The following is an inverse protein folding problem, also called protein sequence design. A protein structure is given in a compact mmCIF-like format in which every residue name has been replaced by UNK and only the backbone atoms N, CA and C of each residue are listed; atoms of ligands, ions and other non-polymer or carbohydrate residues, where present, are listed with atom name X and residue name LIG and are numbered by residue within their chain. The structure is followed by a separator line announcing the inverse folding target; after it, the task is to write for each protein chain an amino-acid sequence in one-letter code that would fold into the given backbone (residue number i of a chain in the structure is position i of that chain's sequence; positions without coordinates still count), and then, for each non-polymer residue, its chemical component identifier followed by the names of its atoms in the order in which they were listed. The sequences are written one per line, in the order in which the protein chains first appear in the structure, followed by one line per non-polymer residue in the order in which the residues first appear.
data_IF_571720085035
#
_entry.id   IF_571720085035
#
_cell.length_a   1.000
_cell.length_b   1.000
_cell.length_c   1.000
_cell.angle_alpha   90.00
_cell.angle_beta   90.00
_cell.angle_gamma   90.00
#
_symmetry.space_group_name_H-M   'P 1'
#
loop_
_entity.id
_entity.type
_entity.pdbx_description
1 polymer ?
#
# COMPACT_ATOMS: atom_id res chain seq x y z
N UNK A 1 -20.33 24.69 -33.96
CA UNK A 1 -20.02 23.46 -32.82
C UNK A 1 -21.85 23.88 -32.14
N UNK A 2 -22.44 22.97 -32.19
CA UNK A 2 -23.79 22.97 -31.70
C UNK A 2 -23.53 22.71 -30.10
N UNK A 3 -24.38 23.56 -29.53
CA UNK A 3 -24.44 23.51 -27.99
C UNK A 3 -24.57 22.03 -27.36
N UNK A 4 -25.08 21.23 -28.60
CA UNK A 4 -25.91 19.79 -27.78
C UNK A 4 -24.49 19.17 -27.66
N UNK A 5 -23.81 19.30 -28.85
CA UNK A 5 -22.61 18.63 -28.84
C UNK A 5 -21.34 19.25 -27.93
N UNK A 6 -21.45 20.43 -27.18
CA UNK A 6 -20.54 21.02 -26.55
C UNK A 6 -20.56 20.64 -25.13
N UNK A 7 -22.22 20.04 -24.73
CA UNK A 7 -22.52 19.66 -23.32
C UNK A 7 -21.88 18.04 -23.41
N UNK A 8 -22.17 17.57 -24.36
CA UNK A 8 -21.65 15.85 -24.70
C UNK A 8 -20.32 15.87 -24.67
N UNK A 9 -19.08 16.73 -25.25
CA UNK A 9 -17.71 16.67 -25.33
C UNK A 9 -17.53 17.26 -23.46
N UNK A 10 -17.69 18.26 -22.89
CA UNK A 10 -18.22 18.05 -21.40
C UNK A 10 -17.84 17.19 -20.40
N UNK A 11 -19.14 16.33 -20.60
CA UNK A 11 -19.29 15.24 -20.19
C UNK A 11 -18.20 14.30 -20.29
N UNK A 12 -17.84 14.01 -21.31
CA UNK A 12 -16.64 12.79 -21.69
C UNK A 12 -15.41 13.62 -21.15
N UNK A 13 -15.38 14.80 -20.81
CA UNK A 13 -14.07 15.37 -20.51
C UNK A 13 -14.03 15.40 -18.59
N UNK A 14 -15.18 15.82 -18.16
CA UNK A 14 -15.28 15.35 -16.96
C UNK A 14 -15.17 13.97 -16.13
N UNK A 15 -15.84 12.87 -17.28
CA UNK A 15 -15.46 11.48 -16.71
C UNK A 15 -14.30 11.30 -16.90
N UNK A 16 -13.21 11.60 -17.70
CA UNK A 16 -11.68 11.61 -18.45
C UNK A 16 -10.94 12.00 -16.96
N UNK A 17 -11.24 13.21 -17.20
CA UNK A 17 -10.02 14.18 -16.02
C UNK A 17 -10.51 13.58 -14.48
N UNK A 18 -11.75 12.89 -13.86
CA UNK A 18 -12.26 12.05 -13.07
C UNK A 18 -11.17 11.32 -12.76
N UNK A 19 -11.51 9.86 -13.85
CA UNK A 19 -10.15 8.75 -13.76
C UNK A 19 -9.08 9.09 -13.96
N UNK A 20 -8.51 10.19 -14.64
CA UNK A 20 -6.90 10.54 -14.12
C UNK A 20 -6.39 10.56 -13.00
N UNK A 21 -7.58 11.93 -12.72
CA UNK A 21 -7.19 12.09 -10.87
C UNK A 21 -7.09 11.30 -10.02
N UNK A 22 -8.39 10.10 -9.99
CA UNK A 22 -8.64 9.08 -9.01
C UNK A 22 -7.42 7.74 -9.00
N UNK A 23 -7.14 7.53 -10.46
CA UNK A 23 -6.01 6.99 -10.65
C UNK A 23 -4.59 6.98 -10.14
N UNK A 24 -4.58 8.80 -10.20
CA UNK A 24 -3.45 9.14 -9.86
C UNK A 24 -2.94 9.42 -8.39
N UNK A 25 -4.57 9.91 -7.62
CA UNK A 25 -4.51 9.66 -6.32
C UNK A 25 -4.16 8.33 -5.82
N UNK A 26 -4.30 7.35 -6.18
CA UNK A 26 -4.03 5.63 -5.74
C UNK A 26 -2.77 5.52 -5.59
N UNK A 27 -2.38 5.66 -7.10
CA UNK A 27 -0.53 5.51 -7.11
C UNK A 27 -0.26 6.24 -6.02
N UNK A 28 -0.53 7.74 -6.15
CA UNK A 28 0.44 8.36 -4.90
C UNK A 28 0.32 7.76 -3.14
N UNK A 29 -0.71 7.50 -3.43
CA UNK A 29 -0.70 6.31 -2.17
C UNK A 29 -0.29 5.37 -1.53
N UNK A 30 -0.35 4.41 -3.02
CA UNK A 30 0.68 3.11 -3.01
C UNK A 30 1.97 3.70 -2.84
N UNK A 31 2.45 4.57 -3.38
CA UNK A 31 3.57 4.97 -3.14
C UNK A 31 4.26 5.25 -2.19
N UNK A 32 3.50 6.42 -1.61
CA UNK A 32 3.41 6.73 -0.18
C UNK A 32 3.81 5.71 1.14
N UNK A 33 2.79 4.70 1.20
CA UNK A 33 2.87 3.65 1.85
C UNK A 33 4.21 2.59 1.40
N UNK A 34 4.87 2.62 0.20
CA UNK A 34 5.56 1.99 0.04
C UNK A 34 6.63 2.72 0.86
N UNK A 35 6.76 3.58 0.67
CA UNK A 35 7.83 4.91 1.41
C UNK A 35 8.05 4.80 2.64
N UNK A 36 6.94 4.49 3.07
CA UNK A 36 7.12 4.58 4.38
C UNK A 36 7.36 3.48 5.04
N UNK A 37 7.18 2.31 4.33
CA UNK A 37 7.66 0.97 5.02
C UNK A 37 9.15 1.03 4.91
N UNK A 38 9.88 1.18 4.56
CA UNK A 38 11.39 1.43 4.07
C UNK A 38 12.23 1.36 5.56
N UNK A 39 11.78 1.93 6.47
CA UNK A 39 12.76 2.24 7.74
C UNK A 39 13.10 0.94 8.82
N UNK A 40 11.87 0.70 9.06
CA UNK A 40 12.13 -0.35 10.00
C UNK A 40 11.67 -1.98 9.14
N UNK A 41 11.27 -1.87 8.30
CA UNK A 41 11.22 -3.05 7.24
C UNK A 41 12.27 -3.78 7.06
N UNK A 42 12.53 -5.37 7.14
CA UNK A 42 13.95 -5.77 6.24
C UNK A 42 13.54 -6.08 4.52
N UNK A 43 14.47 -6.05 4.05
CA UNK A 43 14.62 -6.29 2.99
C UNK A 43 13.55 -7.66 2.43
N UNK A 44 13.99 -9.06 3.19
CA UNK A 44 13.66 -10.11 2.98
C UNK A 44 13.41 -10.86 4.29
N UNK A 45 11.68 -11.00 4.97
CA UNK A 45 11.85 -11.76 6.11
C UNK A 45 11.54 -13.67 5.42
N UNK A 46 12.26 -14.23 6.09
CA UNK A 46 11.95 -15.80 6.31
C UNK A 46 11.40 -16.14 7.43
N UNK A 47 10.29 -16.76 7.14
CA UNK A 47 9.71 -17.71 8.21
C UNK A 47 9.66 -19.52 7.88
N UNK A 48 9.14 -19.83 9.37
CA UNK A 48 8.96 -21.13 9.22
C UNK A 48 7.19 -21.12 7.97
N UNK A 49 7.25 -22.18 7.53
CA UNK A 49 6.24 -22.75 6.43
C UNK A 49 5.22 -23.04 7.36
N UNK A 50 5.15 -24.07 8.22
CA UNK A 50 4.69 -24.34 9.27
C UNK A 50 4.86 -24.33 10.77
N UNK A 51 3.95 -23.69 11.58
CA UNK A 51 4.01 -23.61 12.72
C UNK A 51 4.96 -22.37 13.36
N UNK A 52 5.05 -21.82 14.50
CA UNK A 52 5.75 -20.46 14.75
C UNK A 52 6.99 -20.11 14.55
N UNK A 53 8.04 -20.99 14.86
CA UNK A 53 9.20 -21.05 15.05
C UNK A 53 10.19 -21.64 14.12
N UNK A 54 11.14 -21.25 13.96
CA UNK A 54 12.36 -21.82 13.13
C UNK A 54 13.46 -22.62 14.16
N UNK A 55 13.87 -23.98 13.71
CA UNK A 55 14.50 -24.50 14.67
C UNK A 55 15.83 -24.45 13.65
N UNK A 56 17.15 -24.56 15.18
CA UNK A 56 18.45 -24.24 14.83
C UNK A 56 18.33 -22.50 14.06
N UNK A 57 18.05 -21.93 14.47
CA UNK A 57 17.72 -20.40 13.60
C UNK A 57 19.53 -19.96 13.09
N UNK A 58 19.81 -20.39 14.22
CA UNK A 58 21.65 -19.75 13.96
C UNK A 58 22.20 -20.67 12.60
N UNK A 59 21.64 -22.29 12.82
CA UNK A 59 22.84 -22.53 10.88
C UNK A 59 21.78 -22.31 9.86
N UNK A 60 20.36 -22.18 9.98
CA UNK A 60 19.92 -21.33 8.76
C UNK A 60 20.30 -20.25 8.86
N UNK A 61 20.41 -19.18 9.51
CA UNK A 61 20.86 -17.93 9.42
C UNK A 61 22.47 -18.02 8.37
N UNK A 62 23.55 -18.93 9.17
CA UNK A 62 24.86 -18.91 8.32
C UNK A 62 24.95 -19.29 7.12
N UNK A 63 23.79 -20.29 6.78
CA UNK A 63 23.52 -20.89 5.45
C UNK A 63 22.93 -19.55 4.49
N UNK A 64 22.03 -18.76 5.50
CA UNK A 64 21.59 -17.25 4.35
C UNK A 64 22.77 -16.58 4.05
N UNK A 65 23.48 -16.13 5.21
CA UNK A 65 24.88 -15.32 5.17
C UNK A 65 25.68 -15.52 3.55
N UNK A 66 26.03 -17.09 3.86
CA UNK A 66 26.48 -17.40 2.47
C UNK A 66 25.75 -17.36 0.79
N UNK A 67 24.56 -16.73 0.74
CA UNK A 67 24.30 -16.53 -0.17
C UNK A 67 24.46 -15.28 -1.01
N UNK A 68 25.11 -15.51 -2.11
CA UNK A 68 25.71 -13.88 -2.99
C UNK A 68 24.25 -12.94 -3.00
N UNK A 69 24.40 -12.03 -2.61
CA UNK A 69 23.77 -11.00 -2.88
C UNK A 69 23.07 -10.52 -1.42
N UNK A 70 23.11 -11.14 -0.06
CA UNK A 70 22.82 -11.10 1.36
C UNK A 70 24.02 -10.09 1.73
N UNK A 71 23.35 -9.07 2.38
CA UNK A 71 24.59 -8.32 3.14
C UNK A 71 24.59 -9.03 4.29
N UNK A 72 23.40 -8.97 5.29
CA UNK A 72 23.65 -9.55 6.10
C UNK A 72 22.01 -10.28 6.66
N UNK A 73 22.22 -11.46 7.51
CA UNK A 73 20.86 -12.00 8.03
C UNK A 73 20.72 -12.12 9.32
N UNK A 74 19.65 -11.89 10.50
CA UNK A 74 19.74 -12.05 11.88
C UNK A 74 18.39 -12.62 12.16
N UNK A 75 18.40 -13.33 13.40
CA UNK A 75 17.68 -14.56 13.84
C UNK A 75 16.44 -13.08 14.77
N UNK A 76 15.18 -13.33 14.29
CA UNK A 76 14.73 -12.36 15.26
C UNK A 76 13.62 -13.15 15.67
N UNK A 77 12.78 -12.67 17.36
CA UNK A 77 11.91 -13.05 18.24
C UNK A 77 11.01 -12.30 18.50
N UNK A 78 9.51 -12.36 17.56
CA UNK A 78 8.70 -11.59 17.63
C UNK A 78 7.15 -12.46 18.61
N UNK A 79 7.44 -11.90 19.54
CA UNK A 79 5.70 -12.63 20.53
C UNK A 79 5.30 -11.60 21.10
N UNK A 80 3.81 -11.69 21.33
CA UNK A 80 2.92 -10.88 22.34
C UNK A 80 3.50 -11.30 23.78
N UNK A 81 3.42 -9.61 24.36
CA UNK A 81 3.51 -9.97 26.09
C UNK A 81 2.40 -9.00 26.66
N UNK A 82 2.46 -8.96 27.78
CA UNK A 82 2.23 -7.63 28.40
C UNK A 82 3.10 -6.80 29.14
N UNK A 83 3.24 -5.34 29.00
CA UNK A 83 3.92 -4.63 29.91
C UNK A 83 3.59 -4.38 30.47
N UNK A 84 4.13 -3.83 31.55
CA UNK A 84 2.68 -3.63 33.05
C UNK A 84 4.06 -2.39 33.85
N UNK A 85 3.63 -1.07 34.01
CA UNK A 85 4.26 -0.23 35.14
C UNK A 85 3.60 0.08 36.02
N UNK A 86 3.64 -0.10 37.24
CA UNK A 86 2.86 0.35 38.53
C UNK A 86 1.00 -0.39 38.63
N UNK A 87 0.52 0.97 37.56
CA UNK A 87 -1.10 0.02 37.85
C UNK A 87 -1.40 0.32 36.41
N UNK A 88 -0.74 0.62 35.24
CA UNK A 88 -0.76 0.58 34.00
C UNK A 88 -0.81 -0.36 33.13
N UNK A 89 -1.22 -1.18 32.26
CA UNK A 89 -1.09 -2.04 31.96
C UNK A 89 -1.14 -2.45 30.11
N UNK A 90 -0.49 -2.89 29.71
CA UNK A 90 -0.53 -2.53 27.92
C UNK A 90 0.17 -4.11 27.23
N UNK A 91 -0.81 -4.71 26.70
CA UNK A 91 -0.99 -5.49 25.69
C UNK A 91 0.17 -5.11 24.64
N UNK A 92 1.58 -6.05 24.03
CA UNK A 92 2.37 -5.47 23.25
C UNK A 92 3.12 -6.46 22.75
N UNK A 93 3.64 -6.54 21.55
CA UNK A 93 4.65 -7.63 20.94
C UNK A 93 6.18 -7.11 21.10
N UNK A 94 6.59 -7.83 21.63
CA UNK A 94 7.84 -8.03 21.84
C UNK A 94 8.64 -8.29 20.59
N UNK A 95 9.47 -7.56 20.14
CA UNK A 95 10.98 -8.05 19.41
C UNK A 95 12.19 -8.23 19.89
N UNK A 96 12.67 -9.41 19.87
CA UNK A 96 13.91 -9.65 20.31
C UNK A 96 14.51 -9.68 19.41
N UNK A 97 15.46 -9.11 19.27
CA UNK A 97 17.12 -8.36 18.45
C UNK A 97 18.30 -8.67 18.73
N UNK A 98 19.31 -9.33 17.70
CA UNK A 98 20.67 -9.19 18.17
C UNK A 98 21.01 -7.21 18.08
N UNK A 99 22.13 -7.67 18.97
CA UNK A 99 23.09 -5.88 18.87
C UNK A 99 23.42 -5.10 17.71
N UNK A 100 23.72 -6.32 16.74
CA UNK A 100 24.15 -5.51 15.11
C UNK A 100 22.71 -5.42 14.47
N UNK A 101 21.49 -5.31 15.14
CA UNK A 101 20.02 -5.36 14.40
C UNK A 101 20.17 -4.17 13.18
N UNK A 102 20.91 -2.77 13.98
CA UNK A 102 21.25 -1.85 12.90
C UNK A 102 21.73 -2.03 11.85
N UNK A 103 22.38 -3.34 11.46
CA UNK A 103 23.05 -3.40 9.94
C UNK A 103 21.96 -4.35 9.44
N UNK A 104 20.87 -4.44 9.49
CA UNK A 104 19.77 -5.13 8.93
C UNK A 104 18.52 -3.36 8.70
N UNK A 105 18.13 -2.83 9.53
CA UNK A 105 17.37 -1.83 9.83
C UNK A 105 18.60 -0.64 10.59
N UNK A 106 17.82 0.62 9.99
CA UNK A 106 18.05 1.67 10.53
C UNK A 106 17.51 2.48 11.66
N UNK A 107 16.98 1.76 12.40
CA UNK A 107 16.32 1.87 13.72
C UNK A 107 16.85 3.06 14.25
N UNK A 108 17.72 3.51 14.34
CA UNK A 108 18.53 4.75 15.08
C UNK A 108 17.89 5.95 14.56
N UNK A 109 17.73 6.03 13.18
CA UNK A 109 17.01 7.31 12.18
C UNK A 109 15.79 6.86 13.15
N UNK A 110 15.05 6.30 13.40
CA UNK A 110 13.64 6.32 13.79
C UNK A 110 13.70 6.97 15.45
N UNK A 111 14.67 7.20 16.00
CA UNK A 111 14.86 7.33 17.61
C UNK A 111 14.31 8.93 18.09
N UNK A 112 13.11 9.27 18.95
CA UNK A 112 12.69 10.62 19.34
C UNK A 112 13.16 10.84 20.49
N UNK A 113 13.86 9.97 20.93
CA UNK A 113 14.58 10.17 23.11
C UNK A 113 15.32 9.09 23.04
N UNK A 114 16.57 9.28 23.88
CA UNK A 114 17.46 8.45 24.37
C UNK A 114 18.61 7.71 23.15
N UNK A 115 18.27 6.19 23.43
CA UNK A 115 19.25 5.88 22.54
C UNK A 115 19.09 4.65 22.19
N UNK A 116 19.89 3.49 21.23
CA UNK A 116 19.73 2.19 21.10
C UNK A 116 20.42 1.52 21.67
N UNK A 117 20.15 1.12 22.50
CA UNK A 117 20.60 -0.06 24.14
C UNK A 117 19.34 -0.87 24.15
N UNK A 118 20.01 -2.25 24.44
CA UNK A 118 19.26 -3.63 24.74
C UNK A 118 19.85 -4.21 25.36
N UNK A 119 20.98 -3.70 26.28
CA UNK A 119 21.85 -3.69 27.52
C UNK A 119 22.48 -5.21 27.51
N UNK A 120 22.99 -5.93 28.24
CA UNK A 120 23.95 -6.85 28.84
C UNK A 120 23.45 -8.15 29.80
N UNK A 121 24.21 -8.80 30.67
CA UNK A 121 23.58 -10.02 31.34
C UNK A 121 22.96 -9.28 32.53
N UNK A 122 23.48 -8.04 32.62
CA UNK A 122 22.74 -7.46 34.13
C UNK A 122 21.79 -6.83 34.17
N UNK A 123 21.79 -5.61 33.50
CA UNK A 123 20.86 -5.08 33.04
C UNK A 123 20.32 -4.81 31.38
N UNK A 124 19.13 -5.50 31.68
CA UNK A 124 18.32 -4.86 30.09
C UNK A 124 17.34 -3.83 30.08
N UNK A 125 17.88 -3.64 28.75
CA UNK A 125 17.81 -2.53 28.12
C UNK A 125 16.35 -2.28 27.04
N UNK A 126 15.44 -1.78 27.22
CA UNK A 126 14.42 -1.74 25.88
C UNK A 126 14.06 -0.32 25.21
N UNK A 127 13.93 -0.25 23.61
CA UNK A 127 13.31 1.01 23.07
C UNK A 127 11.93 0.92 22.82
N UNK A 128 11.29 1.41 23.04
CA UNK A 128 10.02 1.50 23.15
C UNK A 128 9.35 2.51 21.73
N UNK A 129 7.86 1.76 20.83
CA UNK A 129 7.34 2.68 20.47
C UNK A 129 6.47 3.93 20.81
N UNK A 130 6.43 4.77 20.57
CA UNK A 130 5.94 6.35 21.28
C UNK A 130 4.51 6.13 21.52
N UNK A 131 3.50 5.08 21.49
CA UNK A 131 2.50 4.94 22.19
C UNK A 131 2.48 3.85 23.19
N UNK A 132 3.51 2.59 23.49
CA UNK A 132 4.05 1.81 24.56
C UNK A 132 4.43 3.43 25.94
N UNK A 133 5.08 4.24 25.50
CA UNK A 133 5.99 5.07 26.28
C UNK A 133 5.00 5.92 26.59
N UNK A 134 4.43 6.73 25.52
CA UNK A 134 3.30 7.43 26.73
C UNK A 134 2.12 6.61 27.53
N UNK A 135 1.70 5.68 27.20
CA UNK A 135 0.96 4.71 27.77
C UNK A 135 1.07 4.13 28.45
N UNK A 136 2.52 3.72 29.27
CA UNK A 136 3.14 3.55 30.36
C UNK A 136 3.64 4.78 31.28
N UNK A 137 3.39 6.08 30.36
CA UNK A 137 4.41 7.09 31.08
C UNK A 137 5.82 6.60 31.70
N UNK A 138 6.59 6.43 30.22
CA UNK A 138 7.62 6.08 30.68
C UNK A 138 8.99 6.70 29.51
N UNK A 139 9.63 7.12 30.21
CA UNK A 139 10.75 7.40 28.75
C UNK A 139 12.37 7.11 29.83
N UNK A 140 13.36 7.51 28.71
CA UNK A 140 14.45 7.19 28.79
C UNK A 140 15.05 8.40 30.16
N UNK A 141 15.89 7.05 30.66
CA UNK A 141 17.04 7.86 31.69
C UNK A 141 15.65 8.23 33.56
N UNK A 142 13.96 7.55 32.86
CA UNK A 142 13.50 6.93 34.36
C UNK A 142 14.55 5.93 35.20
N UNK A 143 14.33 5.45 36.43
CA UNK A 143 14.45 4.49 37.03
C UNK A 143 13.16 3.41 37.58
N UNK A 144 12.48 3.89 36.91
CA UNK A 144 11.56 2.64 37.10
C UNK A 144 11.61 1.67 35.80
N UNK A 145 11.21 0.37 36.19
CA UNK A 145 10.75 -1.11 35.32
C UNK A 145 10.00 -0.97 35.09
N UNK A 146 9.96 -1.78 33.57
CA UNK A 146 8.91 -2.28 32.59
C UNK A 146 9.05 -3.39 33.39
N UNK A 147 7.88 -4.58 33.78
CA UNK A 147 7.31 -5.79 33.91
C UNK A 147 7.20 -6.22 32.91
N UNK A 148 7.65 -7.69 31.92
CA UNK A 148 6.97 -7.76 30.71
C UNK A 148 6.81 -9.56 31.24
N UNK A 149 5.67 -9.59 31.04
CA UNK A 149 4.62 -10.93 31.18
C UNK A 149 4.40 -11.56 29.97
N UNK A 150 5.33 -12.96 29.78
CA UNK A 150 5.40 -13.81 28.40
C UNK A 150 4.47 -14.70 29.34
N UNK A 151 2.95 -15.17 28.32
CA UNK A 151 2.65 -16.70 28.42
C UNK A 151 3.67 -17.30 28.35
N UNK A 152 3.14 -18.68 29.22
CA UNK A 152 3.79 -19.88 28.86
C UNK A 152 3.28 -21.06 27.77
N UNK A 153 4.24 -20.77 26.78
CA UNK A 153 4.05 -21.78 25.54
C UNK A 153 3.82 -23.43 25.75
N UNK A 154 4.22 -24.01 26.56
CA UNK A 154 4.30 -25.20 27.24
C UNK A 154 3.93 -25.58 28.60
N UNK A 155 3.22 -26.44 29.05
CA UNK A 155 2.91 -26.35 30.00
C UNK A 155 1.09 -26.74 30.58
N UNK A 156 0.68 -27.44 31.85
CA UNK A 156 -0.33 -27.19 32.13
C UNK A 156 -0.94 -25.82 32.82
N UNK A 157 -1.60 -24.93 32.46
CA UNK A 157 -1.83 -24.07 33.54
C UNK A 157 -2.26 -24.22 34.57
N UNK A 158 -1.80 -24.01 35.92
CA UNK A 158 -2.35 -24.46 37.12
C UNK A 158 -3.51 -23.34 37.65
N UNK A 159 -4.70 -23.66 37.54
CA UNK A 159 -6.19 -22.98 37.59
C UNK A 159 -6.24 -22.53 38.95
N UNK A 160 -5.51 -22.91 40.33
CA UNK A 160 -5.23 -22.42 41.64
C UNK A 160 -4.22 -21.37 41.97
N UNK A 161 -3.20 -21.15 40.68
CA UNK A 161 -2.20 -20.16 40.92
C UNK A 161 -2.30 -19.75 38.91
N UNK A 162 -3.14 -19.06 38.68
CA UNK A 162 -3.12 -18.34 37.51
C UNK A 162 -1.58 -17.82 37.01
N UNK A 163 -1.17 -17.01 38.05
CA UNK A 163 0.11 -16.20 37.61
C UNK A 163 1.54 -17.07 37.49
N UNK A 164 1.56 -18.44 37.75
CA UNK A 164 2.51 -19.59 37.17
C UNK A 164 2.26 -19.41 35.41
N UNK A 165 1.24 -18.80 34.95
CA UNK A 165 0.88 -19.18 33.72
C UNK A 165 2.19 -17.98 32.62
N UNK A 166 2.41 -17.47 33.29
CA UNK A 166 3.50 -16.08 32.63
C UNK A 166 4.52 -16.58 33.11
N UNK A 167 5.47 -16.12 32.34
CA UNK A 167 7.01 -15.87 32.61
C UNK A 167 7.42 -14.11 32.59
N UNK A 168 7.84 -13.69 33.78
CA UNK A 168 8.15 -12.33 33.43
C UNK A 168 10.11 -12.02 33.92
N UNK A 169 9.92 -11.17 33.41
CA UNK A 169 11.18 -10.46 33.33
C UNK A 169 11.25 -8.66 33.36
N UNK A 170 11.94 -8.03 33.89
CA UNK A 170 12.05 -6.78 33.26
C UNK A 170 13.16 -5.87 32.94
N UNK A 171 12.79 -4.47 32.29
CA UNK A 171 13.54 -3.32 31.57
C UNK A 171 13.50 -2.38 32.38
N UNK A 172 14.73 -1.33 31.74
CA UNK A 172 15.15 -0.42 31.81
C UNK A 172 14.18 0.35 30.55
N UNK A 173 14.00 1.45 29.96
CA UNK A 173 13.72 2.19 28.77
C UNK A 173 14.87 2.88 28.32
N UNK A 174 15.80 2.59 27.69
CA UNK A 174 16.58 3.33 26.54
C UNK A 174 16.62 4.06 25.75
N UNK A 175 15.26 3.88 25.37
CA UNK A 175 15.00 5.21 23.83
C UNK A 175 13.27 4.68 23.86
N UNK A 176 13.09 5.45 22.95
CA UNK A 176 11.66 5.83 22.27
C UNK A 176 11.87 6.36 20.72
N UNK A 177 11.32 5.25 19.93
CA UNK A 177 11.24 5.26 18.50
C UNK A 177 10.03 5.76 17.92
N UNK A 178 9.65 6.55 16.49
CA UNK A 178 8.49 6.45 16.09
C UNK A 178 8.90 6.48 14.11
N UNK A 179 8.15 6.51 13.62
CA UNK A 179 8.21 6.01 12.45
C UNK A 179 6.69 6.41 11.83
N UNK A 180 5.79 6.75 12.50
CA UNK A 180 4.53 7.12 11.90
C UNK A 180 3.24 6.02 11.21
N UNK A 181 4.28 4.67 11.65
CA UNK A 181 3.62 3.56 11.17
C UNK A 181 2.66 2.73 12.38
N UNK A 182 1.35 2.72 12.65
CA UNK A 182 0.79 2.15 13.56
C UNK A 182 1.09 0.59 13.85
N UNK A 183 1.36 -0.38 12.81
CA UNK A 183 2.37 -1.50 13.06
C UNK A 183 3.28 -1.49 13.94
N UNK A 184 3.97 -0.41 13.95
CA UNK A 184 5.21 -0.72 14.81
C UNK A 184 5.36 0.72 16.21
N UNK A 185 4.61 1.64 15.98
CA UNK A 185 4.81 2.74 16.72
C UNK A 185 3.46 2.52 18.06
N UNK A 186 2.73 1.65 17.64
CA UNK A 186 1.35 1.23 18.45
C UNK A 186 1.94 0.58 19.96
N UNK A 187 2.46 -0.77 19.65
CA UNK A 187 2.64 -1.61 20.58
C UNK A 187 4.52 -2.68 20.73
N UNK A 188 4.67 -2.00 19.87
CA UNK A 188 6.56 -2.75 19.21
C UNK A 188 6.98 -2.05 20.40
N UNK A 189 7.93 -3.45 21.33
CA UNK A 189 9.06 -3.00 22.19
C UNK A 189 10.08 -3.75 21.72
N UNK A 190 11.38 -3.44 21.53
CA UNK A 190 11.87 -3.55 20.86
C UNK A 190 13.21 -4.71 22.26
N UNK A 191 13.83 -5.52 22.58
CA UNK A 191 14.09 -5.78 23.78
C UNK A 191 15.58 -6.84 22.90
N UNK A 192 16.21 -7.05 23.99
CA UNK A 192 17.90 -7.96 23.44
C UNK A 192 17.06 -9.82 23.15
N UNK A 193 17.51 -10.24 21.99
CA UNK A 193 17.17 -11.35 21.50
C UNK A 193 17.57 -12.44 22.63
N UNK A 194 18.40 -12.35 23.74
CA UNK A 194 18.97 -13.35 25.16
C UNK A 194 17.33 -13.17 25.85
N UNK A 195 16.72 -12.02 26.45
CA UNK A 195 15.92 -11.44 27.20
C UNK A 195 14.79 -12.03 26.43
N UNK A 196 14.59 -12.24 24.94
CA UNK A 196 13.05 -12.72 24.42
C UNK A 196 13.26 -14.49 24.03
N UNK A 197 14.52 -15.03 24.09
CA UNK A 197 14.65 -16.40 24.33
C UNK A 197 14.38 -16.82 25.77
N UNK A 198 14.84 -15.92 27.14
CA UNK A 198 14.49 -16.23 28.47
C UNK A 198 13.22 -16.49 28.56
N UNK A 199 12.14 -15.25 28.14
CA UNK A 199 10.70 -15.14 28.31
C UNK A 199 10.50 -16.15 27.93
N UNK A 200 10.42 -15.85 26.06
CA UNK A 200 9.31 -16.92 25.42
C UNK A 200 10.00 -18.46 25.72
N UNK A 201 10.78 -18.92 26.43
CA UNK A 201 11.60 -20.12 25.66
C UNK A 201 12.02 -20.66 24.36
N UNK A 202 12.77 -19.76 24.16
CA UNK A 202 13.10 -20.12 22.43
C UNK A 202 14.81 -20.05 22.48
N UNK A 203 15.18 -21.17 23.22
CA UNK A 203 16.61 -21.05 23.09
C UNK A 203 17.68 -21.35 22.14
N UNK A 204 17.06 -22.23 20.61
CA UNK A 204 18.09 -22.65 19.69
C UNK A 204 16.76 -21.99 18.59
N UNK A 205 16.05 -21.29 18.73
CA UNK A 205 14.83 -21.19 17.69
C UNK A 205 14.57 -19.13 17.42
N UNK A 206 14.07 -18.98 16.61
CA UNK A 206 13.44 -17.86 15.86
C UNK A 206 12.35 -17.51 15.56
N UNK A 207 11.65 -16.33 15.38
CA UNK A 207 10.37 -16.66 14.76
C UNK A 207 10.41 -16.58 13.25
N UNK A 208 11.28 -15.78 13.42
CA UNK A 208 11.53 -15.07 11.81
C UNK A 208 13.28 -15.03 11.64
N UNK A 209 13.78 -14.56 10.29
CA UNK A 209 14.82 -14.76 10.06
C UNK A 209 14.99 -12.84 9.15
N UNK A 210 14.91 -11.97 9.40
CA UNK A 210 15.42 -10.58 8.93
C UNK A 210 17.02 -10.62 8.12
N UNK A 211 16.71 -10.28 6.97
CA UNK A 211 17.91 -9.87 6.11
C UNK A 211 17.81 -8.68 4.93
N UNK A 212 19.13 -8.26 4.95
CA UNK A 212 19.52 -7.25 4.38
C UNK A 212 20.11 -7.68 2.88
N UNK A 213 19.58 -7.33 1.99
CA UNK A 213 20.08 -7.14 0.54
C UNK A 213 21.58 -6.36 0.27
N UNK A 214 22.47 -6.85 -0.58
CA UNK A 214 23.64 -6.06 -1.08
C UNK A 214 22.66 -4.88 -1.79
N UNK A 215 23.69 -3.64 -1.98
CA UNK A 215 22.88 -2.39 -2.83
C UNK A 215 22.61 -3.02 -4.19
N UNK A 216 23.34 -3.79 -5.01
CA UNK A 216 23.31 -3.86 -6.30
C UNK A 216 22.79 -5.32 -6.51
N UNK A 217 22.04 -5.45 -5.17
CA UNK A 217 21.38 -7.65 -5.23
C UNK A 217 19.92 -7.05 -6.20
N UNK A 218 19.59 -7.97 -6.94
CA UNK A 218 18.29 -8.59 -7.65
C UNK A 218 17.27 -8.99 -6.47
N UNK A 219 16.63 -8.39 -5.89
CA UNK A 219 15.86 -8.93 -5.08
C UNK A 219 15.06 -10.27 -5.04
N UNK A 220 14.80 -10.40 -6.28
CA UNK A 220 13.67 -11.34 -6.96
C UNK A 220 14.82 -12.91 -7.05
N UNK A 221 16.15 -12.50 -7.80
CA UNK A 221 17.09 -13.65 -7.72
C UNK A 221 17.54 -14.07 -6.25
N UNK A 222 17.98 -13.22 -5.61
CA UNK A 222 18.49 -14.00 -4.03
C UNK A 222 17.22 -14.74 -3.02
N UNK A 223 16.05 -14.11 -3.63
CA UNK A 223 14.80 -14.59 -3.33
C UNK A 223 14.54 -16.32 -3.23
N UNK A 224 14.93 -16.34 -4.72
CA UNK A 224 15.00 -17.60 -5.58
C UNK A 224 15.92 -18.28 -4.87
N UNK A 225 16.76 -17.57 -4.75
CA UNK A 225 18.28 -18.54 -4.26
C UNK A 225 17.94 -19.62 -2.99
N UNK A 226 17.57 -17.91 -1.76
CA UNK A 226 17.38 -19.10 -0.81
C UNK A 226 16.40 -19.39 -0.36
N UNK A 227 15.11 -19.52 -1.13
CA UNK A 227 13.99 -20.48 -1.46
C UNK A 227 14.24 -21.59 -1.82
N UNK A 228 15.21 -21.93 -2.80
CA UNK A 228 16.07 -23.21 -3.29
C UNK A 228 16.50 -23.97 -2.31
N UNK A 229 17.72 -22.79 -1.32
CA UNK A 229 18.45 -23.32 -0.50
C UNK A 229 17.92 -23.97 0.94
N UNK A 230 16.96 -23.66 1.24
CA UNK A 230 16.33 -23.89 2.45
C UNK A 230 15.32 -24.70 2.10
N UNK A 231 14.34 -24.98 1.04
CA UNK A 231 13.45 -25.49 0.19
C UNK A 231 12.21 -25.33 1.36
N UNK A 232 11.07 -26.41 1.08
CA UNK A 232 9.65 -25.90 1.18
C UNK A 232 9.49 -25.87 2.65
N UNK A 233 10.58 -25.68 3.61
CA UNK A 233 9.53 -25.98 5.14
C UNK A 233 10.22 -24.10 5.28
N UNK A 234 9.63 -23.31 4.64
CA UNK A 234 10.71 -22.15 4.45
C UNK A 234 9.47 -21.15 3.83
N UNK A 235 9.23 -20.24 4.42
CA UNK A 235 8.27 -19.34 3.48
C UNK A 235 9.55 -18.00 3.45
N UNK A 236 10.07 -17.38 2.34
CA UNK A 236 10.60 -16.34 2.15
C UNK A 236 9.55 -15.37 1.62
N UNK A 237 9.63 -13.88 2.03
CA UNK A 237 8.71 -12.53 1.98
C UNK A 237 9.42 -11.27 1.77
N UNK A 238 9.62 -10.75 0.20
CA UNK A 238 9.64 -9.41 0.54
C UNK A 238 8.84 -8.33 1.53
N UNK A 239 9.34 -7.27 1.35
CA UNK A 239 8.76 -5.72 1.96
C UNK A 239 6.83 -6.27 1.34
N UNK A 240 6.83 -5.88 0.35
CA UNK A 240 5.53 -5.96 -0.60
C UNK A 240 4.55 -6.73 -0.10
N UNK A 241 4.92 -8.47 0.20
CA UNK A 241 4.57 -9.61 0.48
C UNK A 241 3.85 -9.95 1.92
N UNK A 242 4.95 -8.79 2.80
CA UNK A 242 4.42 -8.54 4.17
C UNK A 242 3.15 -8.17 4.40
N UNK A 243 3.28 -6.78 3.18
CA UNK A 243 1.81 -5.82 3.72
C UNK A 243 0.59 -6.39 2.69
N UNK A 244 1.14 -7.63 2.15
CA UNK A 244 0.10 -8.45 1.27
C UNK A 244 -1.46 -7.93 1.38
N UNK A 245 -1.18 -7.55 3.03
CA UNK A 245 -3.16 -7.22 3.13
C UNK A 245 -3.48 -5.97 2.83
N UNK A 246 -2.36 -4.87 3.20
CA UNK A 246 -2.37 -3.64 2.80
C UNK A 246 -2.80 -3.11 1.47
N UNK A 247 -2.20 -3.78 0.67
CA UNK A 247 -1.44 -3.43 -0.68
C UNK A 247 -2.65 -3.91 -1.33
N UNK A 248 -3.42 -5.44 -0.66
CA UNK A 248 -4.72 -5.90 -1.85
C UNK A 248 -5.87 -5.06 -1.72
N UNK A 249 -5.79 -4.64 -0.16
CA UNK A 249 -7.01 -3.88 0.49
C UNK A 249 -6.95 -2.31 -0.60
N UNK A 250 -5.90 -1.70 -1.03
CA UNK A 250 -6.02 -0.93 -2.31
C UNK A 250 -6.14 -0.72 -3.09
N UNK A 251 -5.64 -2.44 -3.81
CA UNK A 251 -5.42 -2.61 -5.13
C UNK A 251 -7.46 -2.61 -5.34
N UNK A 252 -8.03 -3.53 -4.36
CA UNK A 252 -9.51 -3.75 -4.58
C UNK A 252 -9.86 -2.25 -4.78
N UNK A 253 -9.37 -1.36 -3.67
CA UNK A 253 -10.12 -0.05 -3.62
C UNK A 253 -9.89 0.46 -5.10
N UNK A 254 -8.68 0.77 -5.49
CA UNK A 254 -8.38 1.08 -6.74
C UNK A 254 -9.59 0.54 -8.05
N UNK A 255 -9.35 -0.40 -8.04
CA UNK A 255 -10.49 -1.43 -9.23
C UNK A 255 -12.13 -1.31 -8.61
N UNK A 256 -12.08 -1.10 -7.66
CA UNK A 256 -13.28 -1.01 -7.29
C UNK A 256 -14.33 1.03 -7.92
N UNK A 257 -12.71 1.68 -7.42
CA UNK A 257 -12.97 3.05 -7.82
C UNK A 257 -13.17 3.36 -9.52
N UNK A 258 -11.81 2.40 -10.08
CA UNK A 258 -12.02 2.38 -11.75
C UNK A 258 -12.91 1.95 -12.10
N UNK A 259 -13.83 0.96 -11.79
CA UNK A 259 -14.92 0.28 -12.61
C UNK A 259 -16.26 1.08 -12.13
N UNK A 260 -16.64 1.92 -10.64
CA UNK A 260 -17.12 3.04 -10.57
C UNK A 260 -17.54 4.05 -11.80
N UNK A 261 -15.98 4.70 -11.90
CA UNK A 261 -15.95 5.39 -12.63
C UNK A 261 -16.16 5.45 -14.30
N UNK A 262 -15.68 4.03 -15.00
CA UNK A 262 -16.16 3.58 -16.05
C UNK A 262 -17.96 3.30 -16.39
N UNK A 263 -18.21 3.00 -14.63
CA UNK A 263 -19.65 3.06 -15.34
C UNK A 263 -20.15 4.71 -15.26
N UNK A 264 -19.82 5.42 -14.29
CA UNK A 264 -20.34 6.89 -15.12
C UNK A 264 -19.93 7.13 -16.30
N UNK A 265 -18.75 6.82 -16.93
CA UNK A 265 -18.32 7.22 -18.14
C UNK A 265 -19.35 6.38 -19.01
N UNK A 266 -19.96 5.17 -19.02
CA UNK A 266 -20.91 3.95 -19.90
C UNK A 266 -22.31 5.29 -19.65
N UNK A 267 -22.46 6.10 -18.31
CA UNK A 267 -23.82 6.88 -18.26
C UNK A 267 -23.62 7.78 -19.34
N UNK A 268 -22.41 8.70 -19.32
CA UNK A 268 -21.90 9.81 -20.15
C UNK A 268 -21.94 9.88 -21.72
N UNK A 269 -21.89 8.18 -22.00
CA UNK A 269 -22.42 7.61 -23.14
C UNK A 269 -23.71 7.91 -24.37
N UNK A 270 -24.59 7.36 -22.90
CA UNK A 270 -26.32 7.77 -23.44
C UNK A 270 -26.73 9.24 -23.97
N UNK A 271 -25.82 10.32 -22.80
CA UNK A 271 -25.73 11.75 -23.56
C UNK A 271 -25.27 12.06 -24.64
N UNK A 272 -24.18 11.36 -24.94
CA UNK A 272 -23.77 11.14 -26.13
C UNK A 272 -24.12 10.97 -27.61
N UNK A 273 -25.18 9.37 -27.51
CA UNK A 273 -26.15 8.82 -27.90
C UNK A 273 -27.08 9.80 -28.42
N UNK A 274 -27.80 10.76 -26.76
CA UNK A 274 -29.04 11.54 -27.09
C UNK A 274 -28.75 12.35 -28.06
N UNK A 275 -27.64 13.12 -27.98
CA UNK A 275 -26.41 14.55 -28.76
C UNK A 275 -26.68 14.39 -30.09
N UNK A 276 -26.21 12.76 -30.89
CA UNK A 276 -25.76 12.39 -31.70
C UNK A 276 -27.70 12.08 -32.34
N UNK A 277 -28.55 11.52 -31.77
CA UNK A 277 -29.38 11.71 -32.40
C UNK A 277 -30.59 12.28 -33.07
N UNK A 278 -30.26 13.44 -31.60
CA UNK A 278 -30.90 14.78 -32.14
C UNK A 278 -30.29 15.34 -33.31
N UNK A 279 -28.78 15.63 -32.98
CA UNK A 279 -28.52 16.41 -34.47
C UNK A 279 -28.73 15.65 -35.76
N UNK A 280 -28.67 14.45 -35.87
CA UNK A 280 -28.96 13.53 -36.63
C UNK A 280 -30.97 14.46 -37.32
N UNK A 281 -31.35 14.38 -36.26
CA UNK A 281 -32.96 14.84 -36.56
C UNK A 281 -32.61 16.12 -37.05
N UNK A 282 -31.89 17.32 -36.44
CA UNK A 282 -31.76 18.25 -36.99
C UNK A 282 -31.30 18.86 -38.04
N UNK A 283 -30.67 17.78 -38.64
CA UNK A 283 -29.75 17.88 -40.09
C UNK A 283 -30.88 17.03 -41.00
N UNK A 284 -31.81 16.54 -40.82
CA UNK A 284 -32.66 15.39 -41.56
C UNK A 284 -32.62 16.59 -43.21
N UNK A 285 -32.72 17.77 -42.99
CA UNK A 285 -32.71 18.65 -44.61
C UNK A 285 -31.64 18.48 -45.09
N UNK A 286 -30.12 18.65 -44.61
CA UNK A 286 -29.12 18.29 -45.19
C UNK A 286 -28.93 16.80 -45.84
N UNK A 287 -29.21 15.77 -45.39
CA UNK A 287 -29.00 14.51 -45.59
C UNK A 287 -29.84 14.24 -46.57
N UNK A 288 -31.14 14.93 -46.96
CA UNK A 288 -31.86 14.87 -48.52
C UNK A 288 -31.06 15.63 -49.31
N UNK A 289 -30.83 16.75 -48.91
CA UNK A 289 -29.77 17.41 -49.86
C UNK A 289 -28.39 16.68 -50.52
N UNK A 290 -27.78 15.32 -49.51
CA UNK A 290 -26.57 14.96 -50.01
C UNK A 290 -27.51 13.03 -50.73
N UNK A 291 -28.41 13.12 -50.64
CA UNK A 291 -28.94 12.03 -51.14
C UNK A 291 -29.21 12.13 -52.55
N UNK A 292 -29.46 13.97 -53.22
CA UNK A 292 -30.07 13.92 -54.34
C UNK A 292 -28.75 14.17 -54.79
N UNK A 293 -27.67 14.65 -54.41
CA UNK A 293 -26.19 14.74 -54.72
C UNK A 293 -25.50 13.08 -55.13
N UNK A 294 -26.18 12.04 -54.84
CA UNK A 294 -26.19 10.75 -55.03
C UNK A 294 -25.17 10.31 -53.71
N UNK A 295 -25.26 10.64 -52.68
CA UNK A 295 -24.65 10.46 -51.53
C UNK A 295 -25.28 9.25 -50.87
N UNK A 296 -24.59 7.78 -50.98
CA UNK A 296 -24.79 6.40 -50.65
C UNK A 296 -25.39 6.44 -49.01
N UNK A 297 -26.69 5.80 -48.56
CA UNK A 297 -26.49 5.62 -47.10
C UNK A 297 -25.37 5.19 -46.12
N UNK A 298 -24.32 4.73 -46.85
CA UNK A 298 -23.11 4.47 -46.11
C UNK A 298 -22.14 5.00 -46.03
N UNK A 299 -21.95 6.14 -46.94
CA UNK A 299 -21.45 7.53 -46.68
C UNK A 299 -21.76 8.42 -45.73
N UNK A 300 -23.31 8.80 -45.81
CA UNK A 300 -24.36 9.53 -44.79
C UNK A 300 -23.63 8.67 -43.54
N UNK A 301 -24.06 8.03 -43.17
CA UNK A 301 -23.43 7.30 -41.93
C UNK A 301 -21.92 7.28 -41.20
N UNK A 302 -20.91 7.14 -42.33
CA UNK A 302 -19.71 7.45 -41.70
C UNK A 302 -19.36 8.86 -41.27
N UNK A 303 -20.30 9.46 -41.81
CA UNK A 303 -20.17 11.15 -41.11
C UNK A 303 -20.52 11.04 -39.66
N UNK A 304 -21.15 10.61 -39.52
CA UNK A 304 -21.93 10.68 -38.33
C UNK A 304 -21.25 9.85 -37.39
N UNK A 305 -20.40 8.70 -37.67
CA UNK A 305 -19.85 7.85 -37.09
C UNK A 305 -18.17 8.53 -36.77
N UNK A 306 -17.85 9.27 -37.67
CA UNK A 306 -16.67 10.17 -37.63
C UNK A 306 -16.74 11.22 -36.46
N UNK A 307 -18.24 11.64 -36.60
CA UNK A 307 -18.78 13.04 -35.64
C UNK A 307 -18.52 12.87 -34.42
N UNK A 308 -19.10 11.38 -33.79
CA UNK A 308 -19.56 10.93 -32.42
C UNK A 308 -17.85 10.44 -31.88
N UNK A 309 -17.10 9.92 -32.87
CA UNK A 309 -15.59 9.31 -32.60
C UNK A 309 -14.51 10.81 -32.58
N UNK A 310 -15.05 11.79 -33.06
CA UNK A 310 -14.38 13.35 -32.80
C UNK A 310 -14.78 13.47 -31.61
N UNK A 311 -15.98 13.82 -31.44
CA UNK A 311 -16.60 14.14 -30.00
C UNK A 311 -15.67 13.38 -28.69
N UNK A 312 -15.54 12.55 -28.53
CA UNK A 312 -15.25 11.43 -27.62
C UNK A 312 -13.63 11.54 -27.75
N UNK A 313 -13.26 11.46 -28.74
CA UNK A 313 -11.89 11.82 -28.96
C UNK A 313 -11.34 13.09 -28.10
N UNK A 314 -12.11 14.28 -28.86
CA UNK A 314 -11.79 15.68 -28.32
C UNK A 314 -12.08 15.64 -27.37
N UNK A 315 -13.04 15.15 -26.28
CA UNK A 315 -13.38 14.92 -24.60
C UNK A 315 -12.22 14.18 -24.26
N UNK A 316 -11.84 12.87 -24.59
CA UNK A 316 -10.66 12.18 -24.39
C UNK A 316 -9.50 13.49 -23.89
N UNK A 317 -9.03 13.67 -24.83
CA UNK A 317 -7.66 14.53 -25.26
C UNK A 317 -7.72 15.60 -23.94
N UNK A 318 -8.98 16.70 -24.06
CA UNK A 318 -8.87 17.50 -23.06
C UNK A 318 -9.17 16.92 -21.52
N UNK A 319 -10.16 15.97 -21.13
CA UNK A 319 -10.23 15.35 -20.37
C UNK A 319 -8.63 15.04 -19.70
N UNK A 320 -7.88 14.53 -20.26
CA UNK A 320 -6.43 14.16 -19.69
C UNK A 320 -6.12 15.38 -19.76
N UNK A 321 -5.80 15.93 -20.44
CA UNK A 321 -5.24 17.45 -19.77
C UNK A 321 -5.74 17.92 -19.04
N UNK A 322 -6.88 17.86 -18.46
CA UNK A 322 -7.77 18.83 -17.48
C UNK A 322 -6.86 18.02 -16.42
N UNK A 323 -7.10 16.69 -16.46
CA UNK A 323 -6.71 15.92 -15.21
C UNK A 323 -5.43 15.96 -15.02
N UNK A 324 -4.47 15.66 -15.84
CA UNK A 324 -2.71 16.18 -15.31
C UNK A 324 -2.63 17.53 -15.10
N UNK A 325 -3.43 18.26 -15.23
CA UNK A 325 -3.05 20.13 -14.91
C UNK A 325 -3.91 19.61 -12.96
N UNK A 326 -4.86 19.10 -13.02
CA UNK A 326 -5.28 19.09 -11.81
C UNK A 326 -4.53 18.34 -10.84
N UNK A 327 -3.95 17.29 -11.42
CA UNK A 327 -3.04 16.82 -10.62
C UNK A 327 -1.76 17.39 -10.12
N UNK A 328 -1.24 18.08 -11.05
CA UNK A 328 -0.03 19.07 -10.69
C UNK A 328 -0.27 20.39 -9.99
N UNK A 329 -1.48 20.42 -9.97
CA UNK A 329 -1.87 21.80 -9.03
C UNK A 329 -1.89 21.04 -8.04
N UNK A 330 -2.40 19.97 -7.40
CA UNK A 330 -2.44 19.21 -6.53
C UNK A 330 -0.92 19.38 -6.06
N UNK A 331 -0.07 18.31 -6.95
CA UNK A 331 1.19 18.37 -6.35
C UNK A 331 1.75 19.69 -5.78
N UNK A 332 1.94 20.32 -6.55
CA UNK A 332 2.52 21.88 -6.28
C UNK A 332 1.97 23.16 -4.99
N UNK A 333 0.86 22.74 -5.04
CA UNK A 333 -0.43 23.17 -4.14
C UNK A 333 -0.79 22.67 -2.89
N UNK A 334 -0.84 21.55 -3.02
CA UNK A 334 -1.24 20.96 -1.78
C UNK A 334 -2.74 21.10 -1.26
N UNK A 335 -3.66 21.55 -2.39
CA UNK A 335 -5.14 21.76 -2.50
C UNK A 335 -6.00 21.08 -1.61
N UNK A 336 -5.87 19.85 -1.65
CA UNK A 336 -7.03 18.74 -0.82
C UNK A 336 -5.23 18.32 0.18
N UNK A 337 -5.63 18.96 2.00
CA UNK A 337 -4.91 18.15 2.74
C UNK A 337 -5.26 17.01 3.53
N UNK A 338 -5.04 16.23 3.78
CA UNK A 338 -5.46 14.88 5.10
C UNK A 338 -5.77 15.58 5.66
N UNK A 339 -7.04 16.28 6.52
CA UNK A 339 -7.51 15.97 7.84
C UNK A 339 -6.86 15.43 8.47
N UNK A 340 -6.25 14.70 8.93
CA UNK A 340 -5.49 13.70 10.36
C UNK A 340 -5.83 14.33 11.53
N UNK A 341 -7.09 13.57 12.51
CA UNK A 341 -6.95 14.07 13.53
C UNK A 341 -5.72 13.10 14.70
N UNK A 342 -4.65 12.73 13.92
CA UNK A 342 -3.48 12.32 14.49
C UNK A 342 -2.61 13.20 14.31
N UNK A 343 -1.45 13.85 15.42
CA UNK A 343 -0.79 14.33 14.92
C UNK A 343 0.66 13.18 14.86
N UNK A 344 0.33 12.48 13.87
CA UNK A 344 1.42 11.24 13.22
C UNK A 344 1.41 11.40 12.29
N UNK A 345 1.14 11.92 11.26
CA UNK A 345 0.78 11.89 9.79
C UNK A 345 1.06 13.47 9.62
N UNK A 346 2.60 14.02 9.73
CA UNK A 346 3.29 14.89 8.40
C UNK A 346 3.00 15.17 7.36
N UNK A 347 2.08 14.70 6.50
CA UNK A 347 1.92 14.20 5.20
C UNK A 347 0.67 15.78 4.86
N UNK A 348 0.93 17.36 4.62
CA UNK A 348 0.15 17.57 4.55
C UNK A 348 -0.67 17.74 3.13
N UNK A 349 -1.01 16.98 2.38
CA UNK A 349 -0.90 17.16 1.18
C UNK A 349 -1.81 16.00 0.36
N UNK A 350 -2.45 15.59 -0.28
CA UNK A 350 -2.98 14.12 -0.87
C UNK A 350 -1.81 14.04 -1.22
N UNK A 351 -1.22 12.92 -1.65
CA UNK A 351 0.06 12.37 -2.74
C UNK A 351 -0.70 11.96 -3.96
N UNK A 352 -0.13 12.30 -5.13
CA UNK A 352 -0.80 12.25 -6.14
C UNK A 352 0.44 11.90 -7.26
N UNK A 353 0.70 10.57 -7.84
CA UNK A 353 1.44 10.38 -8.74
C UNK A 353 0.92 9.95 -9.89
N UNK A 354 1.23 10.60 -11.03
CA UNK A 354 1.05 10.28 -12.49
C UNK A 354 1.94 9.17 -13.36
N UNK A 355 1.23 7.95 -13.48
CA UNK A 355 1.33 6.84 -14.07
C UNK A 355 0.96 6.86 -15.52
N UNK A 356 1.93 6.73 -16.62
CA UNK A 356 1.58 7.03 -17.61
C UNK A 356 0.65 5.74 -18.43
N UNK A 357 0.85 4.77 -17.74
CA UNK A 357 0.26 3.25 -18.46
C UNK A 357 -1.16 3.46 -18.23
N UNK A 358 -1.76 4.01 -17.01
CA UNK A 358 -3.13 4.40 -16.30
C UNK A 358 -3.53 5.55 -17.50
N UNK A 359 -3.20 6.54 -17.74
CA UNK A 359 -3.23 7.29 -18.64
C UNK A 359 -3.70 6.75 -20.02
N UNK A 360 -2.86 6.04 -20.24
CA UNK A 360 -2.75 4.88 -21.62
C UNK A 360 -4.48 4.35 -21.44
N UNK A 361 -4.71 3.35 -20.80
CA UNK A 361 -5.46 2.99 -20.36
C UNK A 361 -7.04 3.86 -19.94
N UNK A 362 -6.64 5.02 -19.83
CA UNK A 362 -8.35 5.57 -19.77
C UNK A 362 -8.25 6.51 -20.95
N UNK A 363 -7.57 6.43 -21.73
CA UNK A 363 -7.34 7.27 -23.18
C UNK A 363 -8.13 5.97 -24.01
N UNK A 364 -7.30 4.82 -23.71
CA UNK A 364 -7.95 3.78 -24.40
C UNK A 364 -9.05 3.06 -24.45
N UNK A 365 -9.94 3.56 -22.76
CA UNK A 365 -11.12 3.09 -22.73
C UNK A 365 -12.29 4.35 -23.40
N UNK A 366 -11.47 5.64 -23.14
CA UNK A 366 -12.26 5.99 -23.83
C UNK A 366 -13.13 6.76 -25.37
N UNK A 367 -11.55 6.44 -25.67
CA UNK A 367 -11.89 6.22 -27.25
C UNK A 367 -12.65 4.79 -27.59
N UNK A 368 -12.14 3.78 -26.78
CA UNK A 368 -13.32 2.57 -27.40
C UNK A 368 -14.81 2.52 -27.13
N UNK A 369 -14.97 3.25 -25.61
CA UNK A 369 -16.65 3.56 -25.38
C UNK A 369 -17.33 4.78 -26.38
N UNK A 370 -16.15 5.37 -27.20
CA UNK A 370 -16.78 6.76 -28.03
C UNK A 370 -16.98 5.67 -29.22
N UNK A 371 -16.25 4.83 -29.70
CA UNK A 371 -16.38 3.91 -31.18
C UNK A 371 -17.98 3.36 -30.56
N UNK A 372 -17.61 2.61 -29.80
CA UNK A 372 -18.98 1.57 -29.53
C UNK A 372 -19.89 2.79 -29.63
N UNK A 373 -19.97 3.63 -28.74
CA UNK A 373 -21.56 4.78 -28.87
C UNK A 373 -21.56 5.57 -30.48
N UNK A 374 -20.77 5.75 -30.98
CA UNK A 374 -20.88 6.09 -32.69
C UNK A 374 -21.53 5.12 -33.26
N UNK A 375 -20.70 3.70 -33.38
CA UNK A 375 -21.41 2.65 -33.80
C UNK A 375 -22.83 2.34 -33.20
N UNK A 376 -23.53 2.28 -32.13
CA UNK A 376 -24.79 2.07 -32.02
C UNK A 376 -25.39 3.01 -32.45
N UNK A 377 -25.18 4.15 -32.13
CA UNK A 377 -25.78 5.32 -32.69
C UNK A 377 -26.58 5.55 -34.12
N UNK A 378 -25.32 4.95 -35.04
CA UNK A 378 -25.53 4.68 -36.59
C UNK A 378 -26.62 3.48 -36.85
N UNK A 379 -26.42 2.71 -35.74
CA UNK A 379 -28.01 1.76 -35.83
C UNK A 379 -28.91 2.11 -36.07
N UNK A 380 -29.10 2.96 -34.93
CA UNK A 380 -30.19 3.61 -34.40
C UNK A 380 -30.74 4.28 -35.79
N UNK A 381 -29.98 5.02 -36.83
CA UNK A 381 -29.78 5.69 -37.68
C UNK A 381 -30.38 4.85 -38.87
N UNK A 382 -30.35 3.73 -38.87
CA UNK A 382 -30.45 2.77 -40.14
C UNK A 382 -32.13 2.44 -39.60
N UNK A 383 -32.61 2.39 -39.16
CA UNK A 383 -34.20 2.17 -38.62
C UNK A 383 -34.95 3.76 -38.92
N UNK A 384 -34.49 4.84 -39.03
CA UNK A 384 -34.98 6.56 -39.02
C UNK A 384 -34.98 6.67 -40.68
N UNK A 385 -34.03 6.35 -41.29
CA UNK A 385 -33.71 6.27 -43.24
C UNK A 385 -34.54 5.42 -43.73
N UNK A 386 -34.63 4.28 -43.02
CA UNK A 386 -36.02 3.60 -43.84
C UNK A 386 -37.38 4.24 -43.82
#
# INVERSE_FOLDING_TARGET
MNIISLISVCGVVVATAALVCVLSVFNGFSQLVGSKLAVLDPDLTITAASGKAIDHADAVVQKVNEIGGVECALPIIEDNALASVMSRQLPVRLKGVPHNYGNVVNIDSAIIDGEVMFGNEYVQYAVLGVVPAITLDMRPGFADMIYLYAPQRTGRVNVANPATAFRTDSVMVAGVFQIEQEKYDRDVIFVSIDLARRIFKYPHQATSIEVRLAPDAKEHAVMSAISEALGAKFVVRNRLMLEDEAFRMINIEKWVSFLLLAFILVIATFNVIGALSLLIIEKQDSIGIFRSLGATNKQIRSIFIMEGWVISLSGAVLGVVLGLVLCSLQEHFGLITMQSNSALLLVDAYPVVVVWSDILIVFALVAAVGLFTSMVTSLIMRRLLR
#
